data_IF_724589386973
#
_entry.id   IF_724589386973
#
_cell.length_a   1.000
_cell.length_b   1.000
_cell.length_c   1.000
_cell.angle_alpha   90.00
_cell.angle_beta   90.00
_cell.angle_gamma   90.00
#
_symmetry.space_group_name_H-M   'P 1'
#
loop_
_entity.id
_entity.type
_entity.pdbx_description
1 polymer ?
#
# COMPACT_ATOMS: atom_id res chain seq x y z
N UNK A 1 -0.63 -21.88 -40.29
CA UNK A 1 -0.48 -22.25 -39.06
C UNK A 1 -0.15 -21.56 -38.00
N UNK A 2 -0.61 -21.54 -36.93
CA UNK A 2 -0.64 -20.44 -35.65
C UNK A 2 0.57 -20.55 -35.00
N UNK A 3 1.55 -19.79 -34.71
CA UNK A 3 2.65 -19.54 -34.42
C UNK A 3 2.33 -19.65 -32.68
N UNK A 4 2.72 -20.42 -32.01
CA UNK A 4 2.12 -20.54 -30.63
C UNK A 4 2.23 -19.44 -29.26
N UNK A 5 1.00 -18.72 -29.44
CA UNK A 5 1.21 -17.95 -28.08
C UNK A 5 1.27 -18.59 -26.76
N UNK A 6 2.31 -18.93 -26.03
CA UNK A 6 3.02 -18.50 -25.04
C UNK A 6 2.21 -18.40 -24.39
N UNK A 7 0.78 -18.67 -23.82
CA UNK A 7 0.01 -18.17 -22.76
C UNK A 7 0.56 -18.27 -21.64
N UNK A 8 1.60 -17.22 -21.26
CA UNK A 8 2.04 -17.30 -19.84
C UNK A 8 0.76 -16.87 -18.94
N UNK A 9 0.37 -18.04 -18.47
CA UNK A 9 -0.73 -17.96 -17.46
C UNK A 9 -0.62 -18.20 -16.15
N UNK A 10 0.63 -18.00 -15.96
CA UNK A 10 0.82 -18.39 -13.88
C UNK A 10 1.13 -17.09 -13.20
N UNK A 11 1.63 -16.05 -13.92
CA UNK A 11 1.89 -15.56 -12.75
C UNK A 11 1.08 -13.41 -12.79
N UNK A 12 0.74 -13.78 -13.82
CA UNK A 12 -0.39 -12.44 -14.37
C UNK A 12 -1.77 -12.89 -13.19
N UNK A 13 -2.24 -14.01 -12.94
CA UNK A 13 -3.64 -14.44 -12.19
C UNK A 13 -2.90 -14.19 -10.42
N UNK A 14 -1.82 -14.41 -10.38
CA UNK A 14 -1.27 -14.33 -9.09
C UNK A 14 -0.91 -12.54 -8.72
N UNK A 15 -0.77 -11.70 -9.61
CA UNK A 15 -0.45 -10.54 -9.07
C UNK A 15 -1.72 -10.06 -9.37
N UNK A 16 -3.01 -10.29 -10.00
CA UNK A 16 -4.70 -9.86 -9.82
C UNK A 16 -5.14 -10.36 -8.85
N UNK A 17 -4.78 -11.56 -8.10
CA UNK A 17 -5.00 -11.78 -6.63
C UNK A 17 -4.64 -10.99 -6.12
N UNK A 18 -3.34 -10.61 -5.89
CA UNK A 18 -2.53 -10.05 -4.82
C UNK A 18 -3.32 -8.65 -4.96
N UNK A 19 -3.26 -7.60 -6.13
CA UNK A 19 -3.75 -6.63 -5.90
C UNK A 19 -5.21 -6.47 -5.91
N UNK A 20 -6.33 -7.29 -5.86
CA UNK A 20 -7.26 -7.36 -5.38
C UNK A 20 -7.74 -7.46 -4.16
N UNK A 21 -6.82 -8.38 -3.55
CA UNK A 21 -6.49 -8.86 -2.16
C UNK A 21 -6.24 -6.87 -1.64
N UNK A 22 -5.08 -6.75 -2.12
CA UNK A 22 -4.78 -5.00 -1.57
C UNK A 22 -5.85 -4.14 -1.41
N UNK A 23 -6.85 -4.18 -2.86
CA UNK A 23 -7.47 -3.40 -2.56
C UNK A 23 -8.54 -3.22 -1.69
N UNK A 24 -9.01 -4.52 -1.58
CA UNK A 24 -9.97 -4.86 -0.67
C UNK A 24 -9.49 -4.36 1.06
N UNK A 25 -8.55 -4.71 0.94
CA UNK A 25 -7.95 -4.59 2.65
C UNK A 25 -7.55 -2.85 2.64
N UNK A 26 -7.13 -2.28 1.35
CA UNK A 26 -7.55 -0.88 1.64
C UNK A 26 -9.11 -0.15 1.32
N UNK A 27 -9.85 -1.06 0.87
CA UNK A 27 -11.40 -1.03 1.32
C UNK A 27 -11.62 -0.82 2.68
N UNK A 28 -11.35 -2.13 3.33
CA UNK A 28 -11.74 -2.32 4.43
C UNK A 28 -11.10 -1.35 5.39
N UNK A 29 -9.76 -1.07 5.04
CA UNK A 29 -8.92 0.12 6.07
C UNK A 29 -9.84 1.33 6.00
N UNK A 30 -10.40 2.21 4.93
CA UNK A 30 -11.35 2.97 4.64
C UNK A 30 -12.89 3.14 5.26
N UNK A 31 -12.89 2.02 5.95
CA UNK A 31 -14.08 1.83 6.60
C UNK A 31 -14.14 2.17 8.02
N UNK A 32 -13.24 2.85 8.63
CA UNK A 32 -13.15 3.15 10.32
C UNK A 32 -11.73 4.16 9.54
N UNK A 33 -11.94 5.72 9.72
CA UNK A 33 -11.45 6.79 9.61
C UNK A 33 -10.34 6.93 10.54
N UNK A 34 -10.28 6.18 11.36
CA UNK A 34 -9.00 6.45 12.64
C UNK A 34 -8.02 4.61 12.10
N UNK A 35 -8.27 3.84 12.02
CA UNK A 35 -7.52 2.66 11.09
C UNK A 35 -6.85 3.41 9.26
N UNK A 36 -7.48 4.05 8.93
CA UNK A 36 -6.98 4.40 7.64
C UNK A 36 -6.05 6.25 8.08
N UNK A 37 -6.65 6.76 8.60
CA UNK A 37 -5.22 7.98 9.86
C UNK A 37 -4.01 6.96 10.00
N UNK A 38 -4.38 6.23 10.65
CA UNK A 38 -2.51 5.24 11.22
C UNK A 38 -2.55 5.22 9.92
N UNK A 39 -2.58 4.53 8.91
CA UNK A 39 -1.87 4.25 8.12
C UNK A 39 -1.17 4.87 6.78
N UNK A 40 -2.12 6.30 7.04
CA UNK A 40 -1.41 8.03 6.04
C UNK A 40 -0.07 8.37 7.24
N UNK A 41 -0.74 8.24 8.26
CA UNK A 41 0.64 8.92 9.46
C UNK A 41 2.09 7.79 9.05
N UNK A 42 1.67 7.07 9.09
CA UNK A 42 2.97 5.32 8.96
C UNK A 42 3.29 6.02 7.29
N UNK A 43 2.93 5.88 6.36
CA UNK A 43 3.20 5.76 4.81
C UNK A 43 3.54 7.39 4.53
N UNK A 44 3.37 8.33 5.44
CA UNK A 44 3.40 9.80 4.86
C UNK A 44 2.39 10.09 3.79
N UNK A 45 1.50 9.40 3.47
CA UNK A 45 0.85 9.71 1.66
C UNK A 45 -0.44 10.61 2.61
N UNK A 46 -0.82 11.59 1.81
CA UNK A 46 -1.96 12.77 2.12
C UNK A 46 -3.30 11.74 2.03
N UNK A 47 -4.14 12.04 2.39
CA UNK A 47 -5.81 11.40 2.08
C UNK A 47 -5.77 11.65 0.56
N UNK A 48 -5.91 12.80 0.25
CA UNK A 48 -5.82 13.43 -1.79
C UNK A 48 -5.39 12.66 -2.34
N UNK A 49 -4.26 11.79 -2.13
CA UNK A 49 -3.52 10.84 -2.81
C UNK A 49 -3.49 9.50 -2.88
N UNK A 50 -5.16 9.37 -1.96
CA UNK A 50 -4.90 7.41 -1.59
C UNK A 50 -5.37 7.18 -2.79
N UNK A 51 -6.74 7.68 -3.63
CA UNK A 51 -7.10 7.58 -4.98
C UNK A 51 -6.16 7.27 -6.11
N UNK A 52 -5.29 8.41 -5.77
CA UNK A 52 -4.45 8.64 -7.05
C UNK A 52 -3.34 6.95 -6.90
N UNK A 53 -2.69 7.09 -6.08
CA UNK A 53 -1.94 6.49 -5.00
C UNK A 53 -2.31 4.30 -5.37
N UNK A 54 -3.60 4.13 -5.07
CA UNK A 54 -4.76 2.77 -5.14
C UNK A 54 -4.57 2.41 -7.02
N UNK A 55 -4.17 3.22 -7.57
CA UNK A 55 -3.94 2.63 -9.33
C UNK A 55 -2.41 2.03 -8.86
N UNK A 56 -0.86 2.43 -8.09
CA UNK A 56 -0.36 1.95 -8.42
C UNK A 56 0.27 0.77 -7.78
N UNK A 57 0.48 -0.18 -8.52
CA UNK A 57 0.90 -1.65 -7.61
C UNK A 57 2.00 -1.46 -6.13
N UNK A 58 2.70 -0.65 -6.40
CA UNK A 58 4.19 -0.17 -5.33
C UNK A 58 3.05 0.22 -3.68
N UNK A 59 1.83 1.14 -4.57
CA UNK A 59 1.54 1.40 -3.20
C UNK A 59 0.39 0.15 -2.58
N UNK A 60 0.01 -0.90 -3.34
CA UNK A 60 -0.94 -1.82 -2.72
C UNK A 60 0.18 -2.52 -2.23
N UNK A 61 1.44 -2.80 -2.77
CA UNK A 61 2.50 -3.59 -1.72
C UNK A 61 2.72 -2.54 -0.24
N UNK A 62 2.82 -1.49 -0.31
CA UNK A 62 2.80 -1.05 0.69
C UNK A 62 1.73 -0.90 2.07
N UNK A 63 0.68 -1.18 1.48
CA UNK A 63 -0.62 -1.41 2.35
C UNK A 63 -0.79 -3.04 2.96
N UNK A 64 -0.64 -3.83 2.05
CA UNK A 64 -0.57 -5.14 2.17
C UNK A 64 1.25 -5.33 3.80
N UNK A 65 2.03 -4.61 3.45
CA UNK A 65 3.35 -4.40 4.48
C UNK A 65 2.94 -3.66 5.57
N UNK A 66 2.20 -2.51 5.44
CA UNK A 66 1.25 -2.10 6.82
C UNK A 66 0.76 -3.06 7.70
N UNK A 67 0.09 -4.12 6.96
CA UNK A 67 -1.47 -4.93 7.66
C UNK A 67 0.03 -5.55 8.46
N UNK A 68 0.79 -6.31 7.57
CA UNK A 68 1.81 -7.22 8.17
C UNK A 68 2.97 -7.22 9.42
N UNK A 69 3.16 -5.67 9.27
CA UNK A 69 3.80 -5.36 10.74
C UNK A 69 2.88 -5.48 12.00
N UNK A 70 1.56 -5.90 12.04
CA UNK A 70 0.22 -5.63 13.30
C UNK A 70 -0.25 -6.63 12.46
N UNK A 71 -0.01 -8.24 13.58
CA UNK A 71 -1.04 -9.38 13.60
C UNK A 71 -2.19 -8.91 14.23
N UNK A 72 -2.32 -8.09 15.13
CA UNK A 72 -3.55 -7.66 15.30
C UNK A 72 -4.48 -7.46 14.15
N UNK A 73 -4.16 -6.90 13.39
CA UNK A 73 -4.73 -6.12 12.10
C UNK A 73 -4.68 -7.06 11.25
N UNK A 74 -4.40 -7.78 11.23
CA UNK A 74 -4.71 -8.58 10.45
C UNK A 74 -5.22 -9.67 10.69
N UNK A 75 -5.63 -10.24 11.81
CA UNK A 75 -6.37 -11.05 12.93
C UNK A 75 -8.12 -10.65 12.45
N UNK A 76 -8.20 -9.11 12.85
CA UNK A 76 -9.47 -8.12 12.79
C UNK A 76 -9.71 -8.16 11.26
N UNK A 77 -8.85 -7.81 10.49
CA UNK A 77 -9.42 -7.87 8.78
C UNK A 77 -9.62 -9.17 8.26
N UNK A 78 -9.10 -10.39 8.60
CA UNK A 78 -8.76 -12.09 8.55
C UNK A 78 -10.51 -12.57 8.98
N UNK A 79 -10.51 -12.02 10.01
CA UNK A 79 -12.31 -12.07 10.39
C UNK A 79 -12.93 -11.06 10.24
N UNK A 80 -12.92 -10.27 9.17
CA UNK A 80 -14.15 -9.19 8.53
C UNK A 80 -14.56 -9.67 7.01
N UNK A 81 -13.06 -10.04 6.68
CA UNK A 81 -12.94 -10.57 5.40
C UNK A 81 -13.03 -11.93 5.14
N UNK A 82 -13.04 -12.84 6.28
CA UNK A 82 -13.52 -14.03 6.16
C UNK A 82 -11.84 -14.65 5.43
N UNK A 83 -10.96 -13.78 5.60
CA UNK A 83 -9.62 -13.99 4.50
C UNK A 83 -8.39 -15.15 5.31
N UNK A 84 -7.43 -15.88 4.79
CA UNK A 84 -6.40 -16.68 5.38
C UNK A 84 -5.12 -15.40 5.43
N UNK A 85 -4.52 -15.15 6.76
CA UNK A 85 -3.15 -14.46 7.30
C UNK A 85 -2.43 -14.90 6.25
N UNK A 86 -2.06 -15.91 5.81
CA UNK A 86 -1.36 -16.88 4.47
C UNK A 86 -1.00 -15.37 3.51
N UNK A 87 -2.58 -15.53 2.98
CA UNK A 87 -2.85 -14.67 2.13
C UNK A 87 -1.71 -13.47 2.03
N UNK A 88 -1.74 -12.72 2.98
CA UNK A 88 -1.14 -11.63 2.99
C UNK A 88 0.36 -11.91 3.06
N UNK A 89 0.95 -12.36 3.55
CA UNK A 89 2.34 -12.95 3.25
C UNK A 89 2.98 -13.37 1.89
N UNK A 90 1.77 -14.27 1.08
CA UNK A 90 2.09 -14.67 -0.17
C UNK A 90 1.49 -13.21 -1.51
N UNK A 91 0.39 -12.29 -1.40
CA UNK A 91 0.38 -11.12 -1.86
C UNK A 91 2.04 -10.14 -1.62
N UNK A 92 2.20 -10.07 -0.57
CA UNK A 92 3.85 -9.54 -0.74
C UNK A 92 4.94 -9.82 -1.22
N UNK A 93 4.99 -11.52 -1.61
CA UNK A 93 5.89 -11.96 -2.28
C UNK A 93 5.36 -11.45 -3.97
N UNK A 94 4.54 -11.54 -4.12
CA UNK A 94 4.38 -11.80 -5.91
C UNK A 94 4.12 -10.29 -5.86
N UNK A 95 3.92 -9.31 -4.73
CA UNK A 95 3.94 -7.99 -5.41
C UNK A 95 5.30 -7.29 -5.13
N UNK A 96 6.70 -8.23 -5.09
CA UNK A 96 7.59 -8.04 -4.64
C UNK A 96 8.21 -6.48 -5.48
N UNK A 97 8.79 -6.08 -4.00
CA UNK A 97 9.29 -4.20 -3.88
C UNK A 97 9.97 -4.01 -5.37
N UNK A 98 11.00 -4.81 -6.14
CA UNK A 98 11.24 -4.44 -7.40
C UNK A 98 10.58 -4.10 -8.55
N UNK A 99 9.51 -4.47 -8.23
CA UNK A 99 8.29 -4.44 -9.33
C UNK A 99 7.31 -3.51 -8.72
N UNK A 100 7.33 -2.30 -7.39
CA UNK A 100 6.93 -1.53 -6.86
C UNK A 100 7.81 -0.11 -7.57
N UNK A 101 7.66 0.71 -8.24
CA UNK A 101 8.66 2.03 -8.30
C UNK A 101 7.66 2.84 -6.75
N UNK A 102 9.06 2.84 -6.33
CA UNK A 102 8.42 3.63 -5.05
C UNK A 102 7.82 4.40 -5.16
N UNK A 103 6.52 5.14 -4.62
CA UNK A 103 6.08 6.07 -4.83
C UNK A 103 6.87 7.05 -3.96
N UNK A 104 7.73 7.66 -5.05
CA UNK A 104 8.92 9.20 -4.56
C UNK A 104 8.17 9.55 -4.02
N UNK A 105 8.55 9.66 -2.21
CA UNK A 105 8.30 10.67 -1.42
C UNK A 105 8.10 11.92 -2.26
N UNK A 106 6.31 12.35 -2.01
CA UNK A 106 6.37 13.83 -2.15
C UNK A 106 6.84 14.42 -1.73
N UNK A 107 8.04 15.57 -2.06
CA UNK A 107 8.73 16.01 -1.10
C UNK A 107 8.28 17.44 -0.60
N UNK A 108 7.64 17.49 0.51
CA UNK A 108 6.99 18.27 0.89
C UNK A 108 7.97 19.27 1.24
N UNK A 109 7.87 20.31 0.74
CA UNK A 109 8.67 21.36 0.26
C UNK A 109 7.64 22.28 1.36
N UNK A 110 8.05 22.10 2.37
CA UNK A 110 7.38 22.87 3.45
C UNK A 110 7.61 23.36 4.84
N UNK A 111 9.31 23.62 5.08
CA UNK A 111 9.64 24.02 6.14
C UNK A 111 10.79 25.10 5.86
N UNK A 112 10.82 25.90 5.10
CA UNK A 112 11.51 27.23 4.55
C UNK A 112 11.24 28.21 5.56
N UNK A 113 11.99 28.79 6.62
CA UNK A 113 11.48 30.54 6.97
C UNK A 113 11.66 30.03 8.35
N UNK A 114 12.19 29.88 9.36
CA UNK A 114 12.62 30.54 10.67
C UNK A 114 13.21 31.71 10.24
N UNK A 115 12.90 32.84 10.87
CA UNK A 115 13.72 33.99 10.63
C UNK A 115 14.93 34.08 11.36
N UNK A 116 15.71 34.75 11.32
CA UNK A 116 17.09 34.89 11.82
C UNK A 116 16.76 35.46 13.23
N UNK A 117 16.19 34.89 14.44
CA UNK A 117 16.04 35.71 15.43
C UNK A 117 17.83 36.51 16.10
N UNK A 118 17.43 37.84 15.41
CA UNK A 118 18.54 38.86 15.86
C UNK A 118 17.68 39.18 17.06
N UNK A 119 18.65 39.02 18.32
CA UNK A 119 18.67 39.10 19.70
C UNK A 119 19.48 40.13 19.18
N UNK A 120 19.02 41.51 19.34
CA UNK A 120 19.82 42.54 19.45
C UNK A 120 20.45 43.01 20.88
N UNK A 121 21.37 43.21 21.14
CA UNK A 121 22.12 43.95 21.97
C UNK A 121 21.65 44.46 23.58
#
# INVERSE_FOLDING_TARGET
>A
MMQGQVISFAEEQKRDRAERLAITTLGWLGREPSRIGWFLEESGIKPDFIRAAASTPGFLWGVLRFMSRNDALIATACADLAMDPACFAEALQVLDARSAEPVVAQKGKGRAGLPPRVLFR
#
